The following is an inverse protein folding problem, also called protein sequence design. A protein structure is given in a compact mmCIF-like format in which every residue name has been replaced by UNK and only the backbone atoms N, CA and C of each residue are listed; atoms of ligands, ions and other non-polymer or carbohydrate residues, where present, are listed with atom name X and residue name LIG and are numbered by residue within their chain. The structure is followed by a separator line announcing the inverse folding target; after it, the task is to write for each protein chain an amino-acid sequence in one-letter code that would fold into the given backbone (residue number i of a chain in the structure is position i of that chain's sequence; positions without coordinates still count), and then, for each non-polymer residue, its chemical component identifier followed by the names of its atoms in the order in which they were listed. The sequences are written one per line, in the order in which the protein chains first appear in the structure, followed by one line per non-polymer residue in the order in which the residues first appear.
data_IF_483479077068
#
_entry.id   IF_483479077068
#
_cell.length_a   1.000
_cell.length_b   1.000
_cell.length_c   1.000
_cell.angle_alpha   90.00
_cell.angle_beta   90.00
_cell.angle_gamma   90.00
#
_symmetry.space_group_name_H-M   'P 1'
#
loop_
_entity.id
_entity.type
_entity.pdbx_description
1 polymer ?
#
# COMPACT_ATOMS: atom_id res chain seq x y z
N UNK A 1 -0.04 -18.25 -3.94
CA UNK A 1 -0.10 -17.12 -3.27
C UNK A 1 -1.74 -16.70 -2.96
N UNK A 2 -2.33 -16.77 -1.48
CA UNK A 2 -3.33 -16.80 -1.94
C UNK A 2 -4.47 -15.35 -1.46
N UNK A 3 -3.44 -14.45 -1.03
CA UNK A 3 -3.64 -13.20 -0.60
C UNK A 3 -2.97 -11.60 -2.23
N UNK A 4 -4.10 -11.42 -2.13
CA UNK A 4 -3.49 -10.25 -3.57
C UNK A 4 -3.20 -8.83 -3.17
N UNK A 5 -4.29 -8.50 -1.83
CA UNK A 5 -4.05 -6.74 -1.82
C UNK A 5 -4.57 -7.12 0.05
N UNK A 6 -3.62 -5.95 0.72
CA UNK A 6 -3.61 -5.97 1.93
C UNK A 6 -4.22 -4.95 1.82
N UNK A 7 -4.99 -4.28 2.68
CA UNK A 7 -6.22 -3.02 3.16
C UNK A 7 -5.84 -2.43 4.52
N UNK A 8 -5.11 -1.44 4.49
CA UNK A 8 -4.65 -0.81 5.63
C UNK A 8 -5.42 0.46 6.31
N UNK A 9 -6.10 -0.04 7.55
CA UNK A 9 -6.45 1.84 8.04
C UNK A 9 -5.26 2.75 8.59
N UNK A 10 -5.16 3.76 8.93
CA UNK A 10 -4.01 4.64 9.03
C UNK A 10 -4.16 4.75 10.95
N UNK A 11 -4.69 6.03 10.91
CA UNK A 11 -5.04 6.41 11.88
C UNK A 11 -5.29 4.78 13.49
N UNK A 12 -4.53 4.60 14.69
CA UNK A 12 -5.06 3.79 15.81
C UNK A 12 -4.50 2.06 14.46
N UNK A 13 -4.24 2.02 13.47
CA UNK A 13 -3.96 0.64 12.91
C UNK A 13 -2.63 0.59 11.98
N UNK A 14 -2.26 1.71 11.49
CA UNK A 14 -0.44 1.71 10.87
C UNK A 14 0.25 2.58 11.73
N UNK A 15 -0.11 3.58 12.21
CA UNK A 15 0.33 4.69 13.03
C UNK A 15 0.37 4.08 14.45
N UNK A 16 1.68 4.25 14.85
CA UNK A 16 1.38 4.63 16.52
C UNK A 16 0.97 5.90 17.18
N UNK A 17 0.88 6.02 18.48
CA UNK A 17 0.72 7.15 18.94
C UNK A 17 1.45 8.33 18.52
N UNK A 18 2.79 8.25 18.25
CA UNK A 18 3.56 9.18 17.26
C UNK A 18 3.28 9.35 16.31
N UNK A 19 2.22 8.92 15.84
CA UNK A 19 1.63 9.49 13.81
C UNK A 19 2.72 9.08 13.44
N UNK A 20 3.41 7.67 13.81
CA UNK A 20 4.87 7.03 13.00
C UNK A 20 4.77 6.11 12.44
N UNK A 21 4.72 5.27 11.28
CA UNK A 21 5.02 4.13 11.20
C UNK A 21 6.54 3.58 11.35
N UNK A 22 6.48 2.38 12.16
CA UNK A 22 7.30 1.78 12.74
C UNK A 22 8.27 1.10 11.97
N UNK A 23 9.38 1.30 11.98
CA UNK A 23 10.47 0.06 11.36
C UNK A 23 9.60 -1.02 11.17
N UNK A 24 9.26 -1.78 12.04
CA UNK A 24 9.11 -3.25 11.57
C UNK A 24 7.61 -3.12 10.78
N UNK A 25 7.24 -2.24 11.16
CA UNK A 25 5.28 -2.26 10.04
C UNK A 25 5.97 -1.95 8.92
N UNK A 26 6.66 -0.85 8.46
CA UNK A 26 7.44 -0.57 7.24
C UNK A 26 8.00 -1.40 6.36
N UNK A 27 8.83 -2.42 7.65
CA UNK A 27 10.06 -3.05 6.13
C UNK A 27 8.88 -4.40 6.46
N UNK A 28 8.27 -5.12 6.86
CA UNK A 28 7.49 -6.00 6.64
C UNK A 28 6.43 -5.96 5.77
N UNK A 29 5.83 -4.72 5.27
CA UNK A 29 4.95 -4.19 4.14
C UNK A 29 5.65 -4.10 2.85
N UNK A 30 6.89 -3.39 2.79
CA UNK A 30 7.46 -3.69 2.12
C UNK A 30 7.86 -5.06 1.17
N UNK A 31 8.76 -5.61 1.95
CA UNK A 31 8.67 -7.31 2.14
C UNK A 31 7.06 -7.89 1.24
N UNK A 32 6.22 -7.50 2.08
CA UNK A 32 4.91 -8.22 1.20
C UNK A 32 4.34 -7.56 0.38
N UNK A 33 5.21 -5.95 -0.17
CA UNK A 33 4.87 -5.43 -1.54
C UNK A 33 5.97 -6.31 -2.72
N UNK A 34 6.98 -6.21 -2.40
CA UNK A 34 8.05 -7.02 -3.26
C UNK A 34 7.59 -8.61 -3.61
N UNK A 35 7.21 -9.46 -2.94
CA UNK A 35 6.11 -10.23 -2.98
C UNK A 35 5.29 -10.17 -4.19
N UNK A 36 4.88 -9.37 -4.10
CA UNK A 36 3.18 -9.21 -5.18
C UNK A 36 2.46 -8.44 -4.64
N UNK A 37 2.20 -8.67 -3.25
CA UNK A 37 0.91 -8.13 -3.20
C UNK A 37 0.62 -6.49 -2.86
N UNK A 38 -0.65 -6.04 -3.46
CA UNK A 38 -0.38 -4.74 -3.72
C UNK A 38 -0.96 -4.25 -2.16
N UNK A 39 -0.75 -2.94 -1.90
CA UNK A 39 -0.92 -2.28 -0.32
C UNK A 39 -1.75 -1.27 -0.63
N UNK A 40 -2.70 -1.16 0.33
CA UNK A 40 -4.39 0.04 -0.03
C UNK A 40 -4.19 0.69 1.31
N UNK A 41 -3.94 2.32 1.33
CA UNK A 41 -4.69 2.69 2.55
C UNK A 41 -5.62 3.10 2.58
N UNK A 42 -6.74 2.37 3.35
CA UNK A 42 -7.50 3.54 3.49
C UNK A 42 -8.41 4.20 5.17
N UNK A 43 -8.28 5.85 4.84
CA UNK A 43 -8.33 6.43 5.70
C UNK A 43 -9.56 7.76 5.67
N UNK A 44 -10.08 8.66 7.05
CA UNK A 44 -10.75 9.34 6.81
C UNK A 44 -10.47 10.22 6.26
N UNK A 45 -8.77 10.62 6.41
CA UNK A 45 -7.75 11.78 5.93
C UNK A 45 -7.99 12.20 4.49
N UNK A 46 -7.71 13.29 4.15
CA UNK A 46 -7.74 13.78 2.89
C UNK A 46 -6.60 12.99 2.32
N UNK A 47 -6.64 13.22 0.69
CA UNK A 47 -5.84 12.33 -0.21
C UNK A 47 -4.25 13.14 0.14
N UNK A 48 -4.47 14.31 0.18
CA UNK A 48 -3.07 15.73 1.00
C UNK A 48 -2.04 14.84 2.22
N UNK A 49 -3.10 14.86 3.13
CA UNK A 49 -2.35 14.05 4.31
C UNK A 49 -2.49 12.68 4.44
N UNK A 50 -2.66 11.62 3.20
CA UNK A 50 -2.29 10.34 2.80
C UNK A 50 -0.93 9.94 2.45
N UNK A 51 -0.48 11.51 1.37
CA UNK A 51 0.68 11.45 0.59
C UNK A 51 1.79 11.21 0.88
N UNK A 52 2.31 11.72 2.38
CA UNK A 52 3.46 11.04 2.88
C UNK A 52 3.52 9.82 3.32
N UNK A 53 2.59 9.44 3.69
CA UNK A 53 2.51 7.81 4.06
C UNK A 53 2.68 6.43 2.77
N UNK A 54 1.78 7.18 2.06
CA UNK A 54 2.18 6.64 0.52
C UNK A 54 3.39 6.67 0.27
N UNK A 55 4.13 7.46 0.27
CA UNK A 55 5.92 7.70 -0.56
C UNK A 55 6.69 7.07 0.64
N UNK A 56 6.29 7.34 1.77
CA UNK A 56 7.58 6.56 2.60
C UNK A 56 7.03 4.76 3.04
N UNK A 57 5.79 4.24 2.49
CA UNK A 57 5.68 3.04 2.02
C UNK A 57 5.90 2.65 0.60
N UNK A 58 6.55 3.48 -0.04
CA UNK A 58 6.81 3.75 -1.88
C UNK A 58 5.53 3.18 -2.39
N UNK A 59 4.05 3.42 -2.47
CA UNK A 59 3.05 2.50 -2.74
C UNK A 59 3.31 2.80 -3.97
N UNK A 60 3.88 3.59 -4.71
CA UNK A 60 3.87 4.12 -6.33
C UNK A 60 4.70 3.14 -7.15
N UNK A 61 5.93 2.58 -6.27
CA UNK A 61 6.99 1.63 -6.71
C UNK A 61 6.15 0.22 -7.05
N UNK A 62 5.03 -0.22 -6.05
CA UNK A 62 4.56 -1.67 -5.99
C UNK A 62 3.46 -1.37 -6.12
N UNK A 63 2.32 0.05 -7.19
CA UNK A 63 1.23 -0.15 -7.32
C UNK A 63 0.29 -0.56 -6.37
N UNK A 64 0.32 0.51 -5.28
CA UNK A 64 -0.27 0.54 -4.20
C UNK A 64 -1.91 1.74 -4.35
N UNK A 65 -2.73 1.76 -3.78
CA UNK A 65 -3.49 2.61 -3.57
C UNK A 65 -3.96 3.27 -2.35
N UNK A 66 -4.44 4.24 -2.79
CA UNK A 66 -4.72 5.45 -1.59
C UNK A 66 -6.44 5.23 -1.69
N UNK A 67 -7.69 5.24 -0.85
CA UNK A 67 -8.44 5.35 -0.55
C UNK A 67 -8.77 6.70 0.76
N UNK A 68 -9.00 7.71 0.15
CA UNK A 68 -9.40 9.12 1.08
C UNK A 68 -10.80 9.44 1.41
N UNK A 69 -11.11 10.36 2.01
CA UNK A 69 -12.56 10.99 2.72
C UNK A 69 -13.27 9.78 3.08
N UNK A 70 -12.82 8.80 3.43
CA UNK A 70 -13.49 7.62 4.37
C UNK A 70 -14.12 6.52 2.93
N UNK A 71 -13.76 6.91 2.14
CA UNK A 71 -13.80 6.42 0.50
C UNK A 71 -14.40 7.09 -0.12
N UNK A 72 -14.69 8.28 0.08
CA UNK A 72 -14.79 9.25 -1.38
C UNK A 72 -14.34 9.44 -2.34
N UNK A 73 -12.69 8.48 -1.77
CA UNK A 73 -12.03 9.01 -3.21
C UNK A 73 -11.11 7.74 -3.06
N UNK A 74 -10.52 7.14 -4.48
CA UNK A 74 -9.85 6.18 -4.92
C UNK A 74 -8.83 6.87 -5.94
N UNK A 75 -7.30 6.36 -5.51
CA UNK A 75 -6.10 7.02 -6.20
C UNK A 75 -5.44 5.61 -6.28
N UNK A 76 -4.52 5.83 -7.85
CA UNK A 76 -3.06 4.80 -7.98
C UNK A 76 -2.14 5.46 -7.56
N UNK A 77 -1.40 5.21 -6.47
CA UNK A 77 -0.33 5.88 -5.77
C UNK A 77 0.81 6.11 -7.05
N UNK A 78 0.63 5.49 -8.21
CA UNK A 78 2.08 5.37 -9.04
C UNK A 78 1.81 6.15 -10.22
N UNK A 79 0.66 6.74 -10.48
CA UNK A 79 0.90 7.94 -11.92
C UNK A 79 -0.11 8.89 -11.46
N UNK A 80 -0.99 8.96 -9.75
CA UNK A 80 -1.67 9.57 -9.08
C UNK A 80 -3.00 9.83 -9.43
N UNK A 81 -3.51 8.89 -10.66
CA UNK A 81 -4.82 8.90 -11.18
C UNK A 81 -5.81 8.19 -10.26
N UNK A 82 -7.25 9.56 -10.27
CA UNK A 82 -8.37 9.17 -9.67
C UNK A 82 -9.50 7.93 -10.21
N UNK A 83 -9.49 6.83 -9.79
CA UNK A 83 -9.95 5.76 -10.07
C UNK A 83 -11.57 5.95 -10.17
N UNK A 84 -11.79 6.63 -9.02
CA UNK A 84 -13.13 6.88 -8.33
C UNK A 84 -12.94 7.90 -7.41
N UNK A 85 -14.23 8.75 -7.75
CA UNK A 85 -14.48 9.49 -6.62
C UNK A 85 -15.73 10.15 -6.64
N UNK A 86 -16.30 10.20 -5.66
CA UNK A 86 -17.72 11.30 -5.09
C UNK A 86 -17.23 12.47 -4.29
N UNK A 87 -18.28 13.17 -4.59
CA UNK A 87 -18.49 14.98 -4.07
C UNK A 87 -20.01 15.71 -3.77
N UNK A 88 -19.98 15.97 -3.37
CA UNK A 88 -20.99 16.91 -2.62
C UNK A 88 -21.46 18.15 -3.84
N UNK A 89 -22.59 18.03 -3.89
CA UNK A 89 -24.02 19.45 -4.94
C UNK A 89 -23.10 20.58 -4.51
N UNK A 90 -21.94 21.14 -5.01
CA UNK A 90 -21.74 22.60 -4.46
C UNK A 90 -23.09 23.58 -3.95
N UNK A 91 -24.52 23.02 -4.50
CA UNK A 91 -25.65 23.76 -3.89
C UNK A 91 -26.08 23.23 -2.66
N UNK A 92 -25.52 22.15 -2.35
CA UNK A 92 -25.99 22.38 -0.85
C UNK A 92 -24.79 22.74 0.25
N UNK A 93 -23.89 23.65 -0.34
CA UNK A 93 -23.06 23.97 0.49
C UNK A 93 -23.52 25.42 1.68
N UNK A 94 -24.66 26.15 0.85
CA UNK A 94 -25.27 27.16 1.40
C UNK A 94 -26.57 26.53 2.96
N UNK A 95 -27.02 25.70 2.22
CA UNK A 95 -27.59 24.54 2.99
C UNK A 95 -26.40 24.16 4.55
N UNK A 96 -25.78 23.58 4.03
CA UNK A 96 -24.97 23.27 5.34
C UNK A 96 -24.27 24.33 6.16
N UNK A 97 -23.89 25.72 5.49
CA UNK A 97 -23.31 26.57 6.63
C UNK A 97 -24.45 27.34 7.13
N UNK A 98 -25.73 27.36 6.71
CA UNK A 98 -27.12 28.19 7.02
C UNK A 98 -27.21 26.99 8.37
N UNK A 99 -26.86 25.83 8.49
CA UNK A 99 -27.35 25.05 9.39
C UNK A 99 -26.17 25.37 10.68
N UNK A 100 -24.72 24.62 10.46
CA UNK A 100 -23.77 25.45 11.11
C UNK A 100 -23.61 26.20 11.95
N UNK A 101 -24.10 27.64 11.29
CA UNK A 101 -24.24 28.97 12.04
C UNK A 101 -25.48 29.06 12.97
N UNK A 102 -26.26 28.02 12.52
CA UNK A 102 -27.23 28.52 13.09
C UNK A 102 -27.46 27.79 14.25
N UNK A 103 -26.52 26.64 15.15
CA UNK A 103 -26.00 25.99 15.87
C UNK A 103 -24.90 26.64 16.28
N UNK A 104 -23.83 27.45 15.45
CA UNK A 104 -22.42 27.71 16.61
C UNK A 104 -21.74 26.98 16.08
N UNK A 105 -21.89 25.79 15.20
CA UNK A 105 -20.90 25.18 14.81
C UNK A 105 -19.88 25.95 13.63
N UNK A 106 -18.67 25.72 13.75
CA UNK A 106 -17.25 25.92 12.41
C UNK A 106 -18.01 24.99 11.80
N UNK A 107 -17.66 25.56 10.60
CA UNK A 107 -17.58 24.53 9.28
C UNK A 107 -16.17 24.29 8.24
N UNK A 108 -15.85 23.14 7.68
CA UNK A 108 -14.71 23.43 7.19
C UNK A 108 -14.65 22.31 5.58
N UNK A 109 -13.68 22.49 4.77
CA UNK A 109 -13.72 21.17 3.89
C UNK A 109 -12.44 21.24 3.46
N UNK A 110 -11.71 20.53 2.36
CA UNK A 110 -10.27 20.04 1.94
C UNK A 110 -10.30 20.75 0.47
N UNK A 111 -9.21 21.35 0.29
CA UNK A 111 -9.02 21.99 -1.25
C UNK A 111 -7.44 21.29 -1.36
N UNK A 112 -6.84 20.51 -2.27
CA UNK A 112 -5.63 20.55 -2.13
C UNK A 112 -4.86 20.44 -0.84
N UNK A 113 -3.46 21.33 -0.78
CA UNK A 113 -2.74 21.34 0.73
C UNK A 113 -3.83 22.24 1.25
N UNK A 114 -4.73 22.79 1.56
CA UNK A 114 -5.31 23.67 1.99
C UNK A 114 -6.93 23.09 3.03
N UNK A 115 -7.35 23.27 3.72
CA UNK A 115 -8.86 23.60 5.10
C UNK A 115 -9.11 24.99 4.45
N UNK A 116 -10.33 24.97 3.81
CA UNK A 116 -10.92 26.30 3.99
C UNK A 116 -11.97 26.18 4.91
N UNK A 117 -12.13 27.10 5.94
CA UNK A 117 -12.67 27.27 7.22
C UNK A 117 -13.82 28.54 7.30
N UNK A 118 -14.73 28.55 7.67
CA UNK A 118 -15.47 29.78 8.82
C UNK A 118 -14.80 30.46 10.05
N UNK A 119 -14.13 29.41 10.62
CA UNK A 119 -13.11 29.49 11.89
C UNK A 119 -12.17 29.17 11.71
N UNK A 120 -11.24 29.46 11.39
CA UNK A 120 -9.91 29.36 11.46
C UNK A 120 -9.38 29.12 13.52
N UNK A 121 -9.99 30.14 14.21
CA UNK A 121 -9.37 29.76 15.59
C UNK A 121 -10.00 28.96 16.40
N UNK A 122 -10.82 28.01 15.19
CA UNK A 122 -11.52 26.68 16.45
C UNK A 122 -10.18 25.58 16.43
N UNK A 123 -9.94 25.25 17.64
CA UNK A 123 -8.97 24.26 18.16
C UNK A 123 -9.16 23.17 17.50
N UNK A 124 -10.29 22.33 17.40
CA UNK A 124 -10.20 21.22 16.03
C UNK A 124 -10.02 21.38 14.93
N UNK A 125 -10.40 22.27 14.14
CA UNK A 125 -10.29 23.03 12.87
C UNK A 125 -8.24 22.94 12.73
N UNK A 126 -7.40 23.40 13.97
CA UNK A 126 -6.06 23.79 13.98
C UNK A 126 -5.49 22.32 14.00
N UNK A 127 -6.19 21.16 14.78
CA UNK A 127 -5.61 20.31 14.71
C UNK A 127 -5.66 19.10 13.44
N UNK A 128 -6.75 19.11 13.11
CA UNK A 128 -6.71 18.62 11.62
C UNK A 128 -6.08 19.08 10.72
N UNK A 129 -5.85 20.39 10.70
CA UNK A 129 -5.04 21.27 9.73
C UNK A 129 -3.49 20.72 9.87
N UNK A 130 -2.63 20.43 11.22
CA UNK A 130 -1.38 20.50 12.01
C UNK A 130 -1.29 18.59 11.63
N UNK A 131 -2.69 17.76 11.48
CA UNK A 131 -2.10 16.18 11.35
C UNK A 131 -2.21 16.02 9.88
N UNK A 132 -2.28 17.16 8.97
CA UNK A 132 -2.89 16.69 7.45
C UNK A 132 -1.60 17.56 7.21
N UNK A 133 -1.03 18.46 7.82
CA UNK A 133 -0.14 19.37 7.48
C UNK A 133 -0.58 20.34 6.49
N UNK A 134 -1.99 20.75 6.53
CA UNK A 134 -2.74 21.30 5.89
C UNK A 134 -2.17 23.03 6.24
N UNK A 135 -2.49 23.97 4.76
CA UNK A 135 -2.79 25.26 5.30
C UNK A 135 -4.02 25.89 5.57
N UNK A 136 -4.57 26.70 6.52
CA UNK A 136 -5.73 26.92 6.68
C UNK A 136 -6.51 28.52 5.89
N UNK A 137 -7.43 28.46 5.08
CA UNK A 137 -7.79 29.76 4.64
C UNK A 137 -9.16 29.88 5.50
N UNK A 138 -9.24 30.83 6.16
CA UNK A 138 -10.52 31.41 6.60
C UNK A 138 -11.28 32.29 5.57
N UNK A 139 -12.99 31.91 5.84
CA UNK A 139 -13.67 32.28 4.54
C UNK A 139 -14.67 32.77 5.28
N UNK A 140 -14.85 34.30 5.91
CA UNK A 140 -16.41 34.43 5.75
C UNK A 140 -17.67 34.03 5.60
N UNK A 141 -17.99 33.87 4.38
CA UNK A 141 -18.93 33.80 3.73
C UNK A 141 -18.48 32.29 2.75
N UNK A 142 -18.40 30.96 3.90
CA UNK A 142 -17.65 29.61 3.22
C UNK A 142 -18.47 28.93 1.93
N UNK A 143 -19.33 29.02 1.85
CA UNK A 143 -20.74 28.98 0.41
C UNK A 143 -19.99 29.51 -0.52
N UNK A 144 -20.40 30.49 -0.64
CA UNK A 144 -19.41 31.42 -1.76
C UNK A 144 -18.29 31.69 -1.71
N UNK A 145 -16.97 31.16 -0.97
CA UNK A 145 -15.83 31.24 -1.54
C UNK A 145 -15.21 29.75 -2.01
N UNK A 146 -16.22 28.42 -2.05
CA UNK A 146 -15.85 27.19 -2.40
C UNK A 146 -16.34 27.36 -3.89
N UNK A 147 -15.77 27.14 -5.25
CA UNK A 147 -16.27 27.35 -6.47
C UNK A 147 -16.21 25.74 -7.11
N UNK A 148 -16.01 24.78 -5.90
CA UNK A 148 -15.27 23.29 -6.60
C UNK A 148 -16.64 22.49 -5.64
N UNK A 149 -16.69 21.57 -6.63
CA UNK A 149 -17.68 20.17 -5.48
C UNK A 149 -16.79 19.35 -4.51
N UNK A 150 -16.48 19.36 -3.03
CA UNK A 150 -15.91 19.12 -1.84
C UNK A 150 -16.02 17.40 -2.11
N UNK A 151 -15.10 16.52 -1.51
CA UNK A 151 -15.25 15.21 -1.36
C UNK A 151 -15.99 14.94 0.12
N UNK A 152 -15.82 15.89 0.84
CA UNK A 152 -16.61 15.94 2.33
C UNK A 152 -16.76 17.34 2.85
N UNK A 153 -17.70 17.85 3.44
CA UNK A 153 -17.27 18.79 4.48
C UNK A 153 -17.66 18.25 6.29
N UNK A 154 -17.13 18.99 7.29
CA UNK A 154 -16.96 18.74 8.43
C UNK A 154 -17.43 19.61 9.60
N UNK A 155 -18.76 19.66 10.00
CA UNK A 155 -19.10 20.53 11.02
C UNK A 155 -18.26 20.20 12.39
N UNK A 156 -18.09 21.48 13.25
CA UNK A 156 -17.27 21.37 14.35
C UNK A 156 -18.10 21.36 15.30
N UNK A 157 -18.08 20.90 16.12
CA UNK A 157 -18.38 21.95 18.01
C UNK A 157 -17.81 21.34 19.00
N UNK A 158 -17.57 21.56 20.41
CA UNK A 158 -17.38 20.82 21.61
C UNK A 158 -19.24 20.15 22.23
N UNK A 159 -20.02 20.61 21.77
CA UNK A 159 -21.53 20.31 22.12
C UNK A 159 -21.45 18.95 21.71
N UNK A 160 -21.24 18.02 22.00
CA UNK A 160 -21.23 16.27 21.43
C UNK A 160 -23.02 16.25 20.86
N UNK A 161 -23.78 16.52 22.34
CA UNK A 161 -25.50 16.34 22.25
C UNK A 161 -25.65 16.93 20.54
N UNK A 162 -25.07 18.17 20.94
CA UNK A 162 -25.71 19.00 19.56
C UNK A 162 -25.66 18.72 18.05
N UNK A 163 -24.22 18.09 18.29
CA UNK A 163 -24.00 17.78 16.92
C UNK A 163 -24.63 15.88 16.76
N UNK A 164 -24.78 15.21 18.20
CA UNK A 164 -26.03 13.83 17.76
C UNK A 164 -27.62 14.41 17.34
N UNK A 165 -27.50 15.38 17.53
CA UNK A 165 -28.72 15.96 17.67
C UNK A 165 -29.27 16.11 15.65
N UNK A 166 -28.18 16.97 15.45
CA UNK A 166 -28.11 17.35 14.08
C UNK A 166 -27.81 16.83 13.05
N UNK A 167 -27.05 15.10 13.50
CA UNK A 167 -26.52 14.08 12.88
C UNK A 167 -27.83 13.31 13.38
N UNK A 168 -28.69 12.85 14.07
CA UNK A 168 -29.89 12.26 13.51
C UNK A 168 -31.20 13.04 12.31
N UNK A 169 -31.39 14.15 12.83
CA UNK A 169 -32.47 15.37 12.23
C UNK A 169 -31.72 14.89 10.73
N UNK A 170 -30.59 15.04 10.53
CA UNK A 170 -29.66 14.75 9.02
C UNK A 170 -30.22 13.85 8.37
N UNK A 171 -29.86 12.68 9.27
CA UNK A 171 -30.10 11.19 8.53
C UNK A 171 -31.14 10.76 8.41
N UNK A 172 -32.09 11.99 8.31
CA UNK A 172 -33.31 11.58 7.90
C UNK A 172 -33.70 12.39 6.99
N UNK A 173 -33.17 14.00 7.00
CA UNK A 173 -33.67 14.51 6.08
C UNK A 173 -32.52 14.49 4.92
N UNK A 174 -31.49 13.84 4.84
CA UNK A 174 -30.59 14.43 3.86
C UNK A 174 -30.72 13.04 2.86
N UNK A 175 -31.17 11.94 3.78
CA UNK A 175 -31.06 10.18 3.08
C UNK A 175 -31.86 10.27 1.69
N UNK A 176 -30.61 9.41 1.27
CA UNK A 176 -30.45 8.99 -0.32
C UNK A 176 -29.90 10.27 -0.86
N UNK A 177 -29.37 11.19 -0.53
CA UNK A 177 -28.08 12.25 -0.99
C UNK A 177 -26.85 12.43 -0.40
N UNK A 178 -27.30 12.74 0.73
CA UNK A 178 -25.75 13.14 1.87
C UNK A 178 -25.94 11.57 2.75
N UNK A 179 -24.87 11.57 2.98
CA UNK A 179 -24.68 10.60 4.55
C UNK A 179 -23.92 11.44 5.67
N UNK A 180 -24.43 11.23 6.91
CA UNK A 180 -23.75 12.56 7.86
C UNK A 180 -23.78 11.28 9.30
N UNK A 181 -22.35 11.32 9.89
CA UNK A 181 -22.37 10.71 10.96
C UNK A 181 -21.11 11.28 11.23
N UNK A 182 -20.97 11.06 13.29
CA UNK A 182 -20.12 11.39 13.91
C UNK A 182 -18.76 10.35 13.56
N UNK A 183 -17.94 11.05 13.32
CA UNK A 183 -16.38 10.14 13.36
C UNK A 183 -15.35 10.86 14.67
N UNK A 184 -15.27 11.97 15.10
CA UNK A 184 -14.96 12.23 16.77
C UNK A 184 -16.16 13.17 17.22
N UNK A 185 -16.10 12.91 18.76
CA UNK A 185 -16.90 13.61 19.59
C UNK A 185 -17.53 14.94 19.19
N UNK A 186 -16.26 15.57 18.62
CA UNK A 186 -16.73 16.97 17.78
C UNK A 186 -16.59 17.27 16.50
N UNK A 187 -16.86 16.48 15.71
CA UNK A 187 -16.73 16.10 14.11
C UNK A 187 -18.28 15.34 13.81
N UNK A 188 -18.63 16.54 12.89
CA UNK A 188 -19.68 15.82 12.01
C UNK A 188 -19.35 15.81 10.78
N UNK A 189 -19.20 14.11 10.73
CA UNK A 189 -18.96 14.68 8.91
C UNK A 189 -20.29 14.48 7.79
N UNK A 190 -19.98 15.35 6.65
CA UNK A 190 -21.24 15.24 5.77
C UNK A 190 -20.17 14.60 4.55
N UNK A 191 -20.93 13.38 4.10
CA UNK A 191 -20.16 12.83 2.96
C UNK A 191 -21.23 12.28 2.08
N UNK A 192 -20.95 12.49 0.35
CA UNK A 192 -22.16 11.70 -0.56
C UNK A 192 -22.35 10.49 0.10
N UNK A 193 -23.71 10.24 -0.09
CA UNK A 193 -24.74 9.32 -0.21
C UNK A 193 -23.42 7.93 -0.45
N UNK A 194 -23.81 7.16 0.25
CA UNK A 194 -23.15 5.65 -0.12
C UNK A 194 -21.71 5.49 0.31
N UNK A 195 -20.71 6.22 0.60
CA UNK A 195 -19.65 6.38 0.59
C UNK A 195 -18.76 5.32 2.28
N UNK A 196 -18.66 4.74 2.16
CA UNK A 196 -17.93 3.85 3.16
C UNK A 196 -16.22 3.21 2.80
N UNK A 197 -15.99 2.36 3.18
CA UNK A 197 -14.58 2.24 3.07
C UNK A 197 -14.75 0.91 2.20
N UNK A 198 -15.79 0.11 2.75
CA UNK A 198 -16.05 -1.08 2.38
C UNK A 198 -16.81 -0.65 0.74
N UNK A 199 -18.04 -0.39 0.60
CA UNK A 199 -18.38 0.19 -0.72
C UNK A 199 -17.48 0.37 -1.63
N UNK A 200 -16.49 0.92 -1.13
CA UNK A 200 -14.72 2.00 -1.95
C UNK A 200 -13.97 0.47 -2.39
N UNK A 201 -14.04 -0.06 -1.37
CA UNK A 201 -13.20 -0.99 -1.71
C UNK A 201 -13.34 -2.36 -2.63
N UNK A 202 -14.91 -2.39 -2.42
CA UNK A 202 -15.74 -3.04 -3.72
C UNK A 202 -15.44 -2.97 -4.92
N UNK A 203 -15.04 -1.57 -5.58
CA UNK A 203 -15.19 -0.46 -6.57
C UNK A 203 -13.79 -0.89 -6.82
N UNK A 204 -12.54 -1.04 -5.93
CA UNK A 204 -11.31 -1.32 -6.44
C UNK A 204 -11.16 -2.58 -6.25
N UNK A 205 -11.93 -3.49 -5.62
CA UNK A 205 -11.41 -5.05 -6.50
C UNK A 205 -12.10 -5.29 -7.35
N UNK A 206 -13.18 -4.76 -7.80
CA UNK A 206 -13.67 -4.68 -9.04
C UNK A 206 -12.69 -3.97 -10.47
N UNK A 207 -11.93 -3.02 -10.12
CA UNK A 207 -11.23 -2.87 -10.75
C UNK A 207 -9.65 -3.13 -11.43
N UNK A 208 -9.58 -3.99 -10.09
CA UNK A 208 -8.43 -4.92 -10.03
C UNK A 208 -8.12 -6.34 -10.27
N UNK A 209 -9.53 -6.50 -10.78
CA UNK A 209 -10.23 -8.14 -10.69
C UNK A 209 -9.54 -9.44 -9.79
N UNK A 210 -10.02 -8.15 -8.48
CA UNK A 210 -9.67 -9.25 -7.59
C UNK A 210 -10.82 -9.66 -6.65
N UNK A 211 -10.75 -10.51 -6.06
CA UNK A 211 -11.86 -11.67 -5.34
C UNK A 211 -11.81 -10.98 -4.07
N UNK A 212 -13.07 -10.85 -3.49
CA UNK A 212 -12.70 -10.21 -1.71
C UNK A 212 -11.66 -11.73 -1.25
N UNK A 213 -11.91 -12.99 -1.34
CA UNK A 213 -11.21 -13.73 -0.71
C UNK A 213 -9.54 -13.80 -0.92
N UNK A 214 -9.36 -12.57 -1.27
CA UNK A 214 -8.05 -12.75 -2.04
C UNK A 214 -7.23 -11.29 -1.38
N UNK A 215 -7.77 -10.85 -0.51
CA UNK A 215 -7.68 -9.75 0.39
C UNK A 215 -8.12 -9.83 2.01
N UNK A 216 -6.87 -9.03 2.55
CA UNK A 216 -6.33 -8.58 3.54
C UNK A 216 -7.37 -7.21 4.33
N UNK A 217 -7.85 -7.15 5.28
CA UNK A 217 -8.09 -6.04 5.76
C UNK A 217 -7.53 -5.68 7.26
N UNK A 218 -7.09 -4.73 7.61
CA UNK A 218 -6.82 -4.15 9.29
C UNK A 218 -7.28 -2.99 9.34
N UNK A 219 -7.92 -2.67 10.57
CA UNK A 219 -8.32 -1.90 11.23
C UNK A 219 -8.88 -1.73 12.67
N UNK A 220 -8.94 -0.25 13.17
CA UNK A 220 -9.62 -0.70 15.10
C UNK A 220 -10.69 -0.02 15.50
N UNK A 221 -11.71 0.64 14.39
CA UNK A 221 -12.63 1.71 14.43
C UNK A 221 -13.80 1.06 14.04
N UNK A 222 -14.52 1.72 14.76
CA UNK A 222 -16.31 1.17 14.39
C UNK A 222 -16.25 1.35 12.65
N UNK A 223 -15.65 2.52 12.10
CA UNK A 223 -15.92 2.75 10.23
C UNK A 223 -14.80 1.89 9.70
N UNK A 224 -14.18 0.93 10.56
CA UNK A 224 -13.51 -0.23 9.51
C UNK A 224 -14.40 -1.54 9.32
N UNK A 225 -15.28 -1.76 10.28
CA UNK A 225 -16.13 -3.44 10.75
C UNK A 225 -16.44 -3.76 9.15
N UNK A 226 -17.51 -2.81 8.51
CA UNK A 226 -17.98 -3.19 7.15
C UNK A 226 -16.41 -3.74 5.77
N UNK A 227 -15.37 -3.23 6.35
CA UNK A 227 -14.35 -3.41 5.23
C UNK A 227 -13.53 -4.39 5.79
N UNK A 228 -13.53 -4.74 7.15
CA UNK A 228 -12.87 -6.32 7.83
C UNK A 228 -13.50 -7.43 7.22
N UNK A 229 -14.94 -6.87 7.41
CA UNK A 229 -16.02 -8.44 7.05
C UNK A 229 -16.03 -8.42 5.54
N UNK A 230 -15.94 -7.77 4.72
CA UNK A 230 -16.01 -7.34 3.44
C UNK A 230 -14.51 -8.06 2.92
N UNK A 231 -13.33 -8.17 3.58
CA UNK A 231 -12.19 -8.51 3.13
C UNK A 231 -12.30 -10.55 3.70
N UNK A 232 -11.50 -11.04 2.87
CA UNK A 232 -11.68 -12.72 2.61
C UNK A 232 -10.52 -12.93 3.98
N UNK A 233 -9.86 -12.14 4.97
CA UNK A 233 -9.18 -11.97 6.00
C UNK A 233 -9.39 -10.60 6.80
N UNK A 234 -10.29 -10.18 7.69
CA UNK A 234 -10.51 -8.99 8.60
C UNK A 234 -9.91 -9.17 9.90
N UNK A 235 -9.24 -7.92 9.93
CA UNK A 235 -8.26 -8.58 11.08
C UNK A 235 -8.57 -6.82 11.85
N UNK A 236 -9.06 -7.19 13.24
CA UNK A 236 -9.04 -6.03 14.39
C UNK A 236 -7.54 -6.09 15.11
N UNK A 237 -7.31 -4.52 15.28
CA UNK A 237 -6.11 -4.37 16.44
C UNK A 237 -6.17 -4.65 17.52
N UNK A 238 -5.30 -4.90 18.42
CA UNK A 238 -5.87 -5.33 19.94
C UNK A 238 -6.00 -4.50 20.86
N UNK A 239 -6.07 -3.05 20.74
CA UNK A 239 -6.94 -2.22 21.33
C UNK A 239 -8.58 -1.69 20.91
N UNK A 240 -8.53 -2.30 19.48
CA UNK A 240 -9.50 -2.01 19.30
C UNK A 240 -10.81 -2.53 19.85
N UNK A 241 -11.91 -1.69 19.91
CA UNK A 241 -13.17 -1.76 21.01
C UNK A 241 -13.59 -3.21 20.55
N UNK A 242 -14.35 -4.17 21.95
CA UNK A 242 -14.87 -5.52 21.54
C UNK A 242 -15.62 -5.59 20.42
N UNK A 243 -17.05 -4.54 20.33
CA UNK A 243 -17.88 -4.68 18.98
C UNK A 243 -16.93 -4.60 17.82
N UNK A 244 -15.82 -4.10 17.85
CA UNK A 244 -15.25 -4.31 16.35
C UNK A 244 -13.95 -5.61 16.47
N UNK A 245 -13.78 -6.11 17.34
CA UNK A 245 -12.77 -7.38 17.26
C UNK A 245 -13.97 -8.63 17.04
N UNK A 246 -14.94 -8.58 17.43
CA UNK A 246 -16.00 -9.62 17.25
C UNK A 246 -16.67 -9.72 15.90
N UNK A 247 -16.12 -8.88 15.26
CA UNK A 247 -16.71 -8.89 13.90
C UNK A 247 -15.55 -8.97 12.97
N UNK A 248 -14.15 -9.39 13.40
CA UNK A 248 -13.26 -9.01 12.82
C UNK A 248 -12.56 -11.01 12.94
N UNK A 249 -12.03 -11.59 11.65
CA UNK A 249 -11.89 -12.76 11.79
C UNK A 249 -10.59 -13.33 12.56
N UNK A 250 -10.08 -12.51 13.24
CA UNK A 250 -8.60 -12.27 13.56
C UNK A 250 -8.41 -11.07 14.54
N UNK A 251 -7.91 -11.36 15.90
CA UNK A 251 -7.15 -10.10 16.78
C UNK A 251 -5.78 -10.11 16.71
N UNK A 252 -5.34 -8.86 16.50
CA UNK A 252 -3.69 -8.96 16.45
C UNK A 252 -3.42 -7.90 17.71
N UNK A 253 -2.03 -7.40 18.25
CA UNK A 253 -1.52 -6.48 18.71
C UNK A 253 -1.79 -5.68 18.35
N UNK A 254 -1.55 -4.32 19.69
CA UNK A 254 -2.15 -2.93 19.60
C UNK A 254 -1.39 -2.39 18.22
N UNK A 255 -1.38 -1.43 18.15
CA UNK A 255 -0.57 -0.48 16.81
C UNK A 255 0.48 0.10 17.72
N UNK A 256 0.89 -0.06 19.02
CA UNK A 256 2.04 0.20 19.81
C UNK A 256 3.03 -0.85 19.92
N UNK A 257 2.63 -2.26 19.64
CA UNK A 257 3.14 -3.54 19.43
C UNK A 257 3.36 -4.08 18.02
N UNK A 258 3.24 -3.03 17.22
CA UNK A 258 3.49 -3.43 15.93
C UNK A 258 2.31 -4.45 15.02
N UNK A 259 0.69 -4.38 15.74
CA UNK A 259 -0.14 -5.32 15.17
C UNK A 259 -0.18 -5.64 14.07
N UNK A 260 0.28 -4.66 12.94
CA UNK A 260 0.36 -4.89 11.67
C UNK A 260 1.57 -5.61 11.09
N UNK A 261 2.44 -5.60 11.27
CA UNK A 261 3.60 -6.45 11.53
C UNK A 261 3.14 -7.85 11.62
N UNK A 262 2.99 -8.06 13.28
CA UNK A 262 3.06 -9.37 13.37
C UNK A 262 1.99 -10.05 12.56
N UNK A 263 0.97 -9.85 12.33
CA UNK A 263 -0.21 -9.98 11.25
C UNK A 263 0.52 -10.56 9.68
N UNK A 264 0.71 -9.24 9.46
CA UNK A 264 1.93 -9.85 7.75
C UNK A 264 2.62 -11.06 7.79
N UNK A 265 3.60 -10.68 8.81
CA UNK A 265 4.35 -12.00 9.59
C UNK A 265 3.84 -13.03 9.79
N UNK A 266 3.10 -12.97 10.86
CA UNK A 266 2.41 -14.06 10.25
C UNK A 266 1.30 -15.15 9.60
N UNK A 267 0.94 -14.33 8.51
CA UNK A 267 -0.40 -14.65 8.08
C UNK A 267 -0.05 -14.70 6.69
N UNK A 268 1.40 -13.90 6.36
CA UNK A 268 1.18 -13.57 4.70
C UNK A 268 2.84 -14.33 4.87
N UNK A 269 3.33 -14.01 5.49
CA UNK A 269 4.66 -14.43 5.34
C UNK A 269 5.53 -15.91 5.72
N UNK A 270 4.71 -16.07 6.80
CA UNK A 270 5.09 -17.14 7.49
C UNK A 270 4.47 -18.93 6.62
N UNK A 271 3.30 -18.27 6.01
CA UNK A 271 2.66 -18.96 5.11
C UNK A 271 2.92 -19.07 3.78
N UNK A 272 4.19 -18.33 3.40
CA UNK A 272 4.64 -18.32 1.65
C UNK A 272 5.85 -19.31 2.05
N UNK A 273 5.65 -20.61 2.62
CA UNK A 273 6.99 -21.39 1.73
C UNK A 273 6.77 -21.96 0.88
N UNK A 274 8.32 -22.19 0.46
CA UNK A 274 8.54 -21.83 -1.18
C UNK A 274 7.66 -22.61 -2.37
N UNK A 275 6.76 -22.97 -2.31
CA UNK A 275 5.40 -23.73 -3.07
C UNK A 275 4.65 -22.68 -4.02
N UNK A 276 4.82 -21.33 -3.44
CA UNK A 276 3.50 -20.24 -3.76
C UNK A 276 4.68 -18.80 -4.28
N UNK A 277 6.02 -18.67 -4.37
CA UNK A 277 6.05 -17.42 -5.18
C UNK A 277 5.75 -16.91 -6.64
N UNK A 278 4.73 -15.86 -6.44
CA UNK A 278 3.45 -15.63 -7.58
C UNK A 278 4.73 -15.13 -8.71
N UNK A 279 5.31 -16.04 -9.64
CA UNK A 279 6.10 -15.61 -10.68
C UNK A 279 5.62 -14.44 -11.79
N UNK A 280 4.32 -14.68 -11.93
CA UNK A 280 3.83 -14.17 -12.99
C UNK A 280 3.93 -12.81 -12.38
N UNK A 281 3.94 -12.00 -11.26
CA UNK A 281 3.45 -10.76 -10.55
C UNK A 281 4.82 -10.10 -10.68
N UNK A 282 5.98 -11.14 -10.12
CA UNK A 282 7.70 -10.51 -10.12
C UNK A 282 8.12 -10.35 -11.57
N UNK A 283 7.58 -10.78 -12.48
CA UNK A 283 7.89 -10.75 -13.93
C UNK A 283 7.20 -9.66 -14.79
N UNK A 284 5.82 -9.46 -14.03
CA UNK A 284 5.07 -8.36 -14.65
C UNK A 284 5.77 -7.19 -13.81
N UNK A 285 6.33 -6.75 -13.01
CA UNK A 285 6.94 -5.60 -12.46
C UNK A 285 8.13 -5.10 -12.44
N UNK A 286 9.15 -6.52 -12.99
CA UNK A 286 10.33 -6.55 -13.29
C UNK A 286 10.27 -5.94 -14.75
N UNK A 287 9.50 -5.73 -15.47
CA UNK A 287 9.08 -5.42 -16.77
C UNK A 287 9.77 -4.38 -17.22
N UNK A 288 9.52 -3.42 -16.57
CA UNK A 288 10.32 -2.02 -16.68
C UNK A 288 11.27 -1.36 -15.57
N UNK A 289 12.23 -2.48 -15.39
CA UNK A 289 13.39 -2.55 -14.71
C UNK A 289 14.69 -3.20 -15.62
N UNK A 290 16.03 -3.42 -14.95
CA UNK A 290 16.99 -3.91 -16.05
C UNK A 290 16.21 -5.19 -16.40
N UNK A 291 16.06 -6.05 -16.03
CA UNK A 291 15.14 -7.66 -15.26
C UNK A 291 14.53 -7.55 -17.14
N UNK A 292 13.53 -6.56 -17.15
CA UNK A 292 12.59 -6.82 -18.24
C UNK A 292 13.23 -6.05 -19.86
N UNK A 293 14.49 -5.05 -19.56
CA UNK A 293 15.10 -4.86 -20.47
C UNK A 293 15.79 -5.79 -20.97
N UNK A 294 16.29 -7.04 -20.40
CA UNK A 294 17.50 -7.95 -20.73
C UNK A 294 16.25 -9.03 -20.93
N UNK A 295 15.27 -8.97 -20.72
CA UNK A 295 14.52 -10.01 -21.03
C UNK A 295 14.38 -11.47 -20.04
N UNK A 296 14.83 -10.65 -18.73
CA UNK A 296 14.83 -11.92 -17.75
C UNK A 296 13.46 -12.27 -17.16
N UNK A 297 13.23 -13.46 -17.02
CA UNK A 297 12.36 -14.06 -16.56
C UNK A 297 11.86 -15.17 -15.49
N UNK A 298 11.74 -15.34 -14.22
CA UNK A 298 11.69 -16.01 -13.35
C UNK A 298 10.92 -17.36 -13.22
N UNK A 299 11.31 -17.88 -13.15
CA UNK A 299 10.93 -19.55 -13.90
C UNK A 299 10.61 -20.56 -12.60
N UNK A 300 11.32 -20.35 -11.64
CA UNK A 300 11.42 -20.98 -10.15
C UNK A 300 11.63 -19.74 -8.89
N UNK A 301 10.93 -20.07 -8.12
CA UNK A 301 11.78 -19.60 -6.62
C UNK A 301 11.24 -20.54 -5.57
N UNK A 302 12.42 -20.64 -4.41
CA UNK A 302 12.54 -21.32 -3.17
C UNK A 302 13.39 -20.25 -2.18
N UNK A 303 13.56 -20.32 -0.57
CA UNK A 303 14.34 -19.85 0.14
C UNK A 303 15.71 -20.59 -0.84
N UNK A 304 15.78 -21.39 -1.29
CA UNK A 304 17.00 -22.52 -1.34
C UNK A 304 17.82 -22.72 -2.87
N UNK A 305 16.66 -22.21 -3.97
CA UNK A 305 16.87 -22.19 -5.20
C UNK A 305 16.05 -21.60 -6.05
N UNK A 306 16.72 -20.64 -6.94
CA UNK A 306 16.10 -19.57 -7.61
C UNK A 306 16.11 -20.19 -9.20
N UNK A 307 15.59 -20.11 -10.17
CA UNK A 307 15.80 -20.23 -11.66
C UNK A 307 15.00 -18.83 -12.49
N UNK A 308 15.80 -18.61 -13.40
CA UNK A 308 15.29 -17.31 -14.02
C UNK A 308 15.95 -17.66 -15.61
N UNK A 309 15.09 -17.47 -16.83
CA UNK A 309 15.15 -17.30 -18.62
C UNK A 309 15.79 -16.25 -18.85
N UNK A 310 16.36 -16.21 -19.48
CA UNK A 310 17.01 -14.61 -20.17
C UNK A 310 16.79 -15.14 -22.03
N UNK A 311 16.99 -14.30 -23.16
CA UNK A 311 16.93 -14.24 -24.34
C UNK A 311 18.41 -14.05 -24.77
N UNK A 312 19.34 -14.62 -25.78
CA UNK A 312 20.14 -14.12 -26.66
C UNK A 312 19.69 -13.64 -27.68
N UNK A 313 19.69 -11.94 -27.56
CA UNK A 313 18.91 -11.31 -28.67
C UNK A 313 20.01 -10.10 -29.11
N UNK A 314 19.53 -9.22 -29.44
CA UNK A 314 19.93 -7.65 -29.72
C UNK A 314 20.25 -7.52 -28.45
N UNK A 315 19.63 -7.17 -27.36
CA UNK A 315 19.68 -7.14 -25.98
C UNK A 315 20.82 -7.22 -25.12
N UNK A 316 21.12 -9.00 -25.59
CA UNK A 316 21.92 -9.27 -24.50
C UNK A 316 23.15 -10.06 -25.13
N UNK A 317 23.55 -9.90 -26.42
CA UNK A 317 24.25 -10.29 -27.14
C UNK A 317 25.61 -9.06 -27.24
N UNK A 318 26.99 -9.99 -27.84
CA UNK A 318 27.72 -8.76 -28.15
C UNK A 318 27.57 -8.49 -29.36
N UNK A 319 28.33 -7.66 -30.60
CA UNK A 319 28.84 -7.40 -31.83
C UNK A 319 28.63 -8.86 -32.82
N UNK A 320 29.33 -9.37 -32.22
CA UNK A 320 29.53 -11.30 -32.80
C UNK A 320 28.49 -12.37 -32.48
N UNK A 321 27.55 -12.20 -32.31
CA UNK A 321 26.46 -12.67 -32.40
C UNK A 321 26.72 -13.96 -30.92
N UNK A 322 27.14 -13.36 -30.01
CA UNK A 322 27.58 -14.24 -28.52
C UNK A 322 26.98 -13.60 -27.66
N UNK A 323 26.07 -14.61 -26.61
CA UNK A 323 25.45 -14.06 -24.94
C UNK A 323 26.71 -13.17 -24.39
N UNK A 324 27.03 -11.85 -24.43
CA UNK A 324 27.70 -10.94 -23.99
C UNK A 324 27.64 -11.40 -21.99
N UNK A 325 28.89 -11.48 -21.74
CA UNK A 325 29.72 -11.44 -20.19
C UNK A 325 28.74 -10.96 -19.41
N UNK A 326 28.74 -9.30 -19.28
CA UNK A 326 28.24 -8.22 -18.35
C UNK A 326 26.34 -8.84 -18.32
N UNK A 327 25.75 -9.20 -19.35
CA UNK A 327 24.37 -10.00 -19.21
C UNK A 327 23.98 -10.92 -18.64
N UNK A 328 25.01 -11.87 -18.57
CA UNK A 328 25.16 -13.05 -17.94
C UNK A 328 25.32 -12.75 -16.41
N UNK A 329 26.51 -11.85 -16.00
CA UNK A 329 26.23 -11.40 -14.44
C UNK A 329 25.13 -10.38 -13.95
N UNK A 330 24.60 -9.94 -15.10
CA UNK A 330 23.17 -9.38 -14.55
C UNK A 330 22.20 -10.53 -14.36
N UNK A 331 22.15 -11.36 -15.21
CA UNK A 331 21.49 -12.64 -14.42
C UNK A 331 21.71 -13.12 -13.74
N UNK A 332 22.88 -13.63 -12.97
CA UNK A 332 23.41 -14.08 -12.23
C UNK A 332 22.87 -13.39 -10.85
N UNK A 333 23.30 -11.80 -11.11
CA UNK A 333 23.05 -10.86 -9.62
C UNK A 333 21.56 -11.14 -9.32
N UNK A 334 20.71 -10.95 -10.36
CA UNK A 334 19.05 -10.45 -10.26
C UNK A 334 18.56 -12.01 -9.64
N UNK A 335 18.46 -13.27 -9.81
CA UNK A 335 17.99 -14.53 -9.17
C UNK A 335 19.10 -14.71 -7.95
N UNK A 336 20.33 -14.50 -7.43
CA UNK A 336 20.98 -14.15 -6.22
C UNK A 336 20.61 -13.36 -5.37
N UNK A 337 19.82 -12.22 -6.00
CA UNK A 337 19.39 -11.00 -5.19
C UNK A 337 17.86 -11.40 -4.68
N UNK A 338 17.29 -11.99 -5.52
CA UNK A 338 15.91 -12.66 -5.28
C UNK A 338 15.61 -13.83 -4.17
N UNK A 339 16.68 -14.91 -4.50
CA UNK A 339 16.83 -15.31 -3.38
C UNK A 339 17.04 -15.08 -1.89
N UNK A 340 18.42 -13.93 -1.69
CA UNK A 340 18.79 -13.44 -0.43
C UNK A 340 17.39 -13.29 0.23
N UNK A 341 16.71 -12.21 -0.87
CA UNK A 341 15.59 -11.16 -0.25
C UNK A 341 14.36 -12.01 0.10
N UNK A 342 14.17 -13.23 -0.09
CA UNK A 342 13.13 -14.70 0.65
C UNK A 342 13.80 -14.57 2.07
N UNK A 343 15.02 -14.68 1.48
CA UNK A 343 15.48 -16.03 2.67
C UNK A 343 15.35 -14.75 3.78
N UNK A 344 15.63 -13.34 4.19
CA UNK A 344 16.24 -12.40 4.46
C UNK A 344 14.80 -12.16 5.72
N UNK A 345 14.87 -11.59 6.93
CA UNK A 345 14.47 -10.99 7.64
C UNK A 345 13.36 -10.24 7.79
N UNK A 346 12.05 -10.21 7.93
CA UNK A 346 11.79 -8.76 7.41
C UNK A 346 12.03 -7.20 7.78
N UNK A 347 13.19 -7.22 8.43
CA UNK A 347 13.85 -5.93 8.58
C UNK A 347 15.33 -6.10 8.52
N UNK A 348 15.50 -6.69 7.79
CA UNK A 348 16.59 -7.00 6.65
C UNK A 348 16.33 -6.44 5.06
N UNK A 349 17.54 -5.84 5.03
CA UNK A 349 17.62 -5.50 2.94
C UNK A 349 18.78 -6.54 2.84
N UNK A 350 18.61 -6.52 1.37
CA UNK A 350 20.29 -7.18 0.78
C UNK A 350 20.37 -6.31 -0.07
N UNK A 351 21.98 -6.12 -0.24
CA UNK A 351 22.87 -5.63 -1.39
C UNK A 351 23.55 -6.48 -1.67
N UNK A 352 23.98 -6.11 -3.09
CA UNK A 352 24.82 -6.99 -4.26
C UNK A 352 26.46 -6.17 -3.60
N UNK A 353 26.85 -7.45 -2.73
CA UNK A 353 28.39 -6.87 -2.44
C UNK A 353 29.46 -7.43 -3.57
N UNK A 354 28.61 -8.52 -3.63
CA UNK A 354 30.53 -9.20 -4.83
C UNK A 354 29.20 -10.12 -6.13
N UNK A 355 30.29 -10.04 -7.19
CA UNK A 355 30.14 -10.70 -8.60
C UNK A 355 31.12 -11.15 -8.84
N UNK A 356 31.23 -12.39 -9.09
CA UNK A 356 32.55 -13.12 -10.02
C UNK A 356 31.87 -14.44 -10.89
N UNK A 357 32.30 -14.27 -11.88
CA UNK A 357 31.60 -15.14 -12.64
C UNK A 357 33.18 -15.84 -14.13
N UNK A 358 32.92 -17.23 -13.81
CA UNK A 358 33.53 -17.55 -15.20
C UNK A 358 32.74 -17.80 -16.20
N UNK A 359 32.93 -17.77 -17.62
CA UNK A 359 32.32 -17.96 -18.50
C UNK A 359 33.32 -19.03 -19.59
N UNK A 360 32.31 -20.64 -19.65
CA UNK A 360 32.95 -21.48 -19.77
C UNK A 360 32.55 -22.10 -21.03
N UNK A 361 31.28 -21.92 -21.41
CA UNK A 361 31.37 -21.67 -23.30
C UNK A 361 30.12 -20.69 -23.44
N UNK A 362 30.01 -20.87 -24.55
CA UNK A 362 29.01 -19.70 -25.58
C UNK A 362 27.43 -20.18 -25.84
N UNK A 363 26.50 -18.75 -25.65
CA UNK A 363 25.39 -19.09 -25.74
C UNK A 363 25.40 -17.91 -27.51
N UNK A 364 24.57 -18.54 -28.41
CA UNK A 364 23.83 -17.88 -29.45
C UNK A 364 23.26 -17.17 -29.38
N UNK A 365 23.06 -16.04 -30.58
CA UNK A 365 21.99 -15.16 -30.74
C UNK A 365 20.73 -16.53 -31.48
N UNK A 366 19.26 -16.13 -30.82
CA UNK A 366 18.14 -17.03 -31.07
C UNK A 366 18.62 -18.02 -29.93
N UNK A 367 19.05 -18.23 -28.91
CA UNK A 367 19.33 -19.06 -27.74
C UNK A 367 18.31 -18.74 -26.56
N UNK A 368 17.93 -19.45 -25.57
CA UNK A 368 17.64 -19.07 -24.45
C UNK A 368 18.00 -19.33 -23.42
N UNK A 369 19.07 -18.52 -22.44
CA UNK A 369 19.78 -19.20 -21.33
C UNK A 369 19.06 -19.29 -19.95
N UNK A 370 19.10 -20.34 -19.23
CA UNK A 370 18.41 -20.92 -17.89
C UNK A 370 19.57 -20.37 -17.16
N UNK A 371 19.10 -19.50 -16.13
CA UNK A 371 20.48 -19.28 -14.79
C UNK A 371 19.49 -20.46 -13.67
N UNK A 372 20.53 -20.96 -12.63
CA UNK A 372 19.86 -21.94 -11.64
C UNK A 372 20.50 -21.40 -10.60
N UNK A 373 20.22 -20.89 -9.91
CA UNK A 373 21.09 -20.40 -8.62
C UNK A 373 20.63 -21.20 -7.03
N UNK A 374 21.38 -21.63 -6.17
CA UNK A 374 21.31 -22.41 -5.13
C UNK A 374 22.28 -21.71 -4.38
N UNK A 375 22.01 -21.52 -3.12
CA UNK A 375 22.07 -21.15 -1.65
C UNK A 375 23.46 -22.16 -1.24
N UNK A 376 24.82 -20.69 -1.16
CA UNK A 376 25.85 -21.99 -0.49
C UNK A 376 26.22 -21.60 0.75
N UNK A 377 25.91 -20.18 1.04
CA UNK A 377 25.99 -20.13 2.94
C UNK A 377 24.69 -18.98 2.84
N UNK A 378 23.92 -19.56 3.83
CA UNK A 378 22.96 -18.58 4.48
C UNK A 378 23.38 -18.20 6.11
N UNK A 379 24.44 -16.72 5.90
CA UNK A 379 25.18 -16.32 7.15
C UNK A 379 23.80 -15.00 7.97
N UNK A 380 24.26 -14.44 8.62
CA UNK A 380 23.25 -13.64 9.52
C UNK A 380 23.59 -11.89 8.65
N UNK A 381 24.81 -11.68 8.07
CA UNK A 381 25.82 -10.94 7.99
C UNK A 381 25.53 -10.71 6.10
N UNK A 382 25.45 -12.22 5.37
CA UNK A 382 25.73 -12.27 4.21
C UNK A 382 25.04 -13.48 3.69
N UNK A 383 24.62 -13.50 2.37
CA UNK A 383 24.51 -14.43 1.91
C UNK A 383 25.58 -14.69 0.48
N UNK A 384 25.76 -16.17 -0.32
CA UNK A 384 26.71 -16.78 -1.01
C UNK A 384 26.04 -17.59 -1.63
N UNK A 385 25.61 -17.12 -3.16
CA UNK A 385 24.83 -17.69 -4.31
C UNK A 385 25.58 -18.50 -4.95
N UNK A 386 25.72 -19.41 -5.90
CA UNK A 386 26.25 -20.32 -7.08
C UNK A 386 25.26 -19.75 -7.86
N UNK A 387 25.34 -19.59 -9.11
CA UNK A 387 24.74 -19.31 -10.57
C UNK A 387 25.06 -20.10 -11.24
N UNK A 388 24.65 -21.33 -11.40
CA UNK A 388 25.22 -21.60 -12.87
C UNK A 388 24.27 -21.74 -14.10
N UNK A 389 24.65 -21.36 -14.89
CA UNK A 389 23.74 -20.41 -16.58
C UNK A 389 24.04 -21.73 -17.76
N UNK A 390 23.03 -22.33 -18.34
CA UNK A 390 22.76 -23.06 -19.46
C UNK A 390 22.34 -22.41 -20.63
N UNK A 391 22.85 -23.16 -21.76
CA UNK A 391 21.89 -22.54 -23.12
C UNK A 391 20.56 -23.96 -22.99
N UNK A 392 19.60 -23.71 -23.61
CA UNK A 392 18.55 -24.11 -23.81
C UNK A 392 18.79 -25.81 -23.76
N UNK A 393 20.07 -26.61 -24.21
CA UNK A 393 20.57 -27.82 -24.70
C UNK A 393 21.48 -28.28 -23.59
N UNK A 394 21.07 -27.30 -22.24
CA UNK A 394 21.87 -28.00 -21.06
C UNK A 394 22.71 -27.94 -21.21
N UNK A 395 24.24 -27.44 -22.11
CA UNK A 395 24.99 -26.96 -22.30
C UNK A 395 25.36 -25.92 -21.05
N UNK A 396 26.48 -26.04 -20.44
CA UNK A 396 27.14 -25.24 -19.05
C UNK A 396 27.76 -23.60 -20.15
N UNK A 397 27.04 -22.23 -19.94
CA UNK A 397 27.89 -21.26 -20.54
C UNK A 397 28.67 -20.58 -19.11
N UNK A 398 27.90 -20.23 -18.33
CA UNK A 398 29.10 -19.75 -16.89
C UNK A 398 28.28 -20.46 -15.84
N UNK A 399 29.44 -20.31 -14.80
CA UNK A 399 29.12 -20.61 -13.49
C UNK A 399 30.15 -19.21 -12.60
N UNK A 400 28.69 -18.86 -12.09
CA UNK A 400 28.77 -17.06 -11.50
C UNK A 400 28.71 -17.18 -9.59
N UNK A 401 29.29 -16.88 -9.29
CA UNK A 401 29.51 -16.53 -7.17
C UNK A 401 28.87 -15.38 -6.99
N UNK A 402 27.73 -14.85 -6.47
CA UNK A 402 27.24 -13.91 -5.86
C UNK A 402 27.18 -13.46 -4.09
N UNK A 403 28.03 -12.54 -4.02
CA UNK A 403 27.55 -12.26 -2.37
C UNK A 403 26.81 -11.06 -2.38
N UNK A 404 26.10 -11.50 -1.21
CA UNK A 404 24.79 -10.12 -0.97
C UNK A 404 25.46 -10.19 0.47
N UNK A 405 25.64 -8.76 1.10
CA UNK A 405 25.60 -8.71 2.26
C UNK A 405 23.84 -8.20 2.66
N UNK A 406 23.85 -8.82 3.89
CA UNK A 406 22.50 -8.64 4.60
C UNK A 406 22.59 -7.78 5.56
N UNK A 407 21.92 -6.91 5.69
CA UNK A 407 21.96 -5.28 6.58
C UNK A 407 20.76 -5.32 7.34
N UNK A 408 20.76 -5.20 8.57
CA UNK A 408 19.58 -4.24 8.96
C UNK A 408 18.72 -2.98 8.65
N UNK A 409 17.16 -2.77 8.21
CA UNK A 409 16.93 -1.21 7.84
C UNK A 409 17.31 -0.24 8.80
N UNK A 410 17.59 0.76 8.52
CA UNK A 410 18.16 1.54 9.64
C UNK A 410 16.96 2.32 9.92
#
# INVERSE_FOLDING_TARGET
MKYKLLVLDVDGTLLNDAKEISKRTLASLLKVQQMGIRVALASGRPTYGLMPLAKTLELGNYEGFIISYNGGQIINAQNGEILFERRINPEMLPYLEKKARKNNFAIFTYHDDTILTDSSDNEHVRAEANLNNLKIIQEEEFSTAIDFAPCKCILVSNDEEALKDLEEHWKKRLDGTLDVFCSEPYFLEVVPCGIDKANTLGVLLSYLNIAREEVIAIGDGVCDVNMLQVAGLGIAMGHAQDSVKVCADYVTASNEEDGVAQSVEKLILAEVHAAEIPLDLLNERARHALMGNLGIQYTYASEERIEATMPVDHRTRQPFGILHGGATLALAETVAGLGSMITCQPDEIVVGMQVSGNHISSAHEGDTVRAVATIVHKGRSSHVWNVDVFTSTNKLVSSVRVVNSVLKKR
#
